data_IF_973867275083
#
_entry.id   IF_973867275083
#
_cell.length_a   1.000
_cell.length_b   1.000
_cell.length_c   1.000
_cell.angle_alpha   90.00
_cell.angle_beta   90.00
_cell.angle_gamma   90.00
#
_symmetry.space_group_name_H-M   'P 1'
#
loop_
_entity.id
_entity.type
_entity.pdbx_description
1 polymer ?
#
# COMPACT_ATOMS: atom_id res chain seq x y z
N UNK A 1 5.03 12.41 10.66
CA UNK A 1 5.08 11.48 9.30
C UNK A 1 5.96 10.43 9.60
N UNK A 2 6.63 10.08 10.37
CA UNK A 2 6.75 8.70 10.68
C UNK A 2 5.94 7.43 10.05
N UNK A 3 4.98 7.29 10.23
CA UNK A 3 3.83 6.67 9.63
C UNK A 3 3.96 6.67 8.37
N UNK A 4 3.69 8.48 7.56
CA UNK A 4 3.07 8.32 6.67
C UNK A 4 4.43 7.75 5.19
N UNK A 5 5.67 7.90 6.42
CA UNK A 5 6.82 7.52 5.94
C UNK A 5 7.19 5.79 5.36
N UNK A 6 6.61 5.13 6.69
CA UNK A 6 6.69 3.55 7.35
C UNK A 6 5.38 3.34 6.16
N UNK A 7 4.57 3.75 5.83
CA UNK A 7 3.36 3.27 4.73
C UNK A 7 3.76 3.39 3.36
N UNK A 8 4.44 4.28 2.73
CA UNK A 8 4.99 4.44 1.27
C UNK A 8 6.23 3.47 0.96
N UNK A 9 7.14 2.90 2.28
CA UNK A 9 8.39 2.37 2.02
C UNK A 9 7.33 0.55 2.19
N UNK A 10 6.56 0.14 3.05
CA UNK A 10 5.77 -0.84 3.21
C UNK A 10 5.48 -0.96 1.68
N UNK A 11 4.32 0.19 1.26
CA UNK A 11 4.04 -0.52 0.20
C UNK A 11 4.34 -0.90 -1.25
N UNK A 12 5.66 -0.34 -1.11
CA UNK A 12 6.84 -0.58 -1.63
C UNK A 12 6.90 -2.07 -2.01
N UNK A 13 7.40 -2.14 -0.74
CA UNK A 13 8.01 -3.56 -0.70
C UNK A 13 6.98 -4.87 -0.25
N UNK A 14 5.95 -4.64 0.10
CA UNK A 14 4.58 -5.09 -0.31
C UNK A 14 4.51 -5.70 -1.78
N UNK A 15 4.82 -4.82 -2.51
CA UNK A 15 4.91 -4.68 -4.23
C UNK A 15 5.46 -5.98 -4.54
N UNK A 16 7.16 -5.81 -3.76
CA UNK A 16 7.92 -6.65 -4.38
C UNK A 16 7.82 -7.77 -3.74
N UNK A 17 7.65 -7.97 -2.63
CA UNK A 17 7.28 -9.42 -2.15
C UNK A 17 6.32 -10.11 -2.62
N UNK A 18 5.53 -9.15 -3.12
CA UNK A 18 4.17 -9.62 -3.92
C UNK A 18 4.61 -10.60 -4.92
N UNK A 19 5.43 -9.95 -5.78
CA UNK A 19 5.81 -10.17 -7.55
C UNK A 19 7.01 -11.35 -6.99
N UNK A 20 7.82 -11.31 -6.02
CA UNK A 20 8.65 -12.52 -5.48
C UNK A 20 7.97 -13.88 -5.18
N UNK A 21 6.65 -13.70 -4.46
CA UNK A 21 5.74 -14.46 -4.10
C UNK A 21 4.79 -15.39 -5.02
N UNK A 22 4.96 -14.03 -6.44
CA UNK A 22 3.96 -14.98 -7.37
C UNK A 22 4.52 -16.19 -7.82
N UNK A 23 5.60 -16.93 -7.64
CA UNK A 23 5.71 -17.99 -8.72
C UNK A 23 6.30 -19.48 -7.48
N UNK A 24 5.59 -18.76 -6.10
CA UNK A 24 5.36 -19.92 -5.16
C UNK A 24 3.88 -20.53 -5.37
N UNK A 25 3.96 -22.05 -4.60
CA UNK A 25 3.01 -23.01 -4.79
C UNK A 25 1.72 -22.05 -4.21
N UNK A 26 0.75 -22.00 -4.78
CA UNK A 26 -0.52 -21.65 -4.61
C UNK A 26 -1.28 -21.79 -3.16
N UNK A 27 -1.38 -23.22 -2.28
CA UNK A 27 -1.04 -22.99 -1.13
C UNK A 27 -0.77 -21.63 -0.05
N UNK A 28 0.68 -21.58 -0.16
CA UNK A 28 1.46 -20.65 0.48
C UNK A 28 1.22 -19.38 0.41
N UNK A 29 0.81 -19.04 -0.59
CA UNK A 29 1.41 -17.92 -1.35
C UNK A 29 -0.27 -16.95 -1.28
N UNK A 30 -1.26 -17.25 -1.10
CA UNK A 30 -2.65 -16.37 -0.65
C UNK A 30 -2.73 -16.11 0.86
N UNK A 31 -2.27 -16.44 1.81
CA UNK A 31 -2.10 -16.37 3.80
C UNK A 31 -1.16 -15.12 3.42
N UNK A 32 0.05 -15.15 2.13
CA UNK A 32 1.42 -13.76 2.25
C UNK A 32 0.69 -12.64 1.64
N UNK A 33 -0.05 -12.91 0.56
CA UNK A 33 -0.79 -11.74 0.14
C UNK A 33 -1.46 -10.95 1.00
N UNK A 34 -2.29 -11.48 1.62
CA UNK A 34 -3.71 -11.11 2.86
C UNK A 34 -2.81 -10.40 3.94
N UNK A 35 -1.88 -11.00 4.53
CA UNK A 35 -0.94 -10.05 5.27
C UNK A 35 -0.58 -9.19 4.83
N UNK A 36 0.25 -9.33 3.66
CA UNK A 36 0.70 -7.90 3.64
C UNK A 36 -0.41 -6.86 2.88
N UNK A 37 -1.40 -7.41 2.76
CA UNK A 37 -2.65 -6.51 2.13
C UNK A 37 -3.31 -6.02 3.74
N UNK A 38 -3.34 -6.43 4.59
CA UNK A 38 -3.58 -6.03 5.93
C UNK A 38 -2.97 -5.14 6.66
N UNK A 39 -1.48 -5.38 6.37
CA UNK A 39 -0.40 -4.28 6.98
C UNK A 39 -0.18 -3.32 6.32
N UNK A 40 -0.61 -3.17 5.12
CA UNK A 40 -0.76 -2.52 4.44
C UNK A 40 -1.38 -1.38 4.03
N UNK A 41 -2.94 -1.97 4.73
CA UNK A 41 -3.96 -1.24 4.77
C UNK A 41 -3.83 -0.42 6.12
N UNK A 42 -3.52 -1.18 6.78
CA UNK A 42 -3.20 -0.33 8.66
C UNK A 42 -1.94 1.15 8.17
N UNK A 43 -0.89 0.76 8.10
CA UNK A 43 0.03 1.61 8.05
C UNK A 43 -0.87 2.84 7.09
N UNK A 44 -1.55 2.86 5.75
CA UNK A 44 -1.76 3.66 5.11
C UNK A 44 -2.80 4.70 6.04
N UNK A 45 -3.59 4.19 6.44
CA UNK A 45 -4.67 4.51 7.88
C UNK A 45 -3.80 5.62 8.93
N UNK A 46 -3.05 4.60 9.30
CA UNK A 46 -1.84 5.53 10.28
C UNK A 46 -1.33 6.63 9.30
N UNK A 47 -0.78 6.29 7.98
CA UNK A 47 0.18 7.34 7.38
C UNK A 47 -0.55 8.58 6.78
N UNK A 48 -1.99 8.45 6.05
CA UNK A 48 -3.02 9.39 6.20
C UNK A 48 -3.23 10.53 7.31
N UNK A 49 -3.38 9.88 8.32
CA UNK A 49 -3.43 10.60 9.43
C UNK A 49 -2.52 11.57 10.10
N UNK A 50 -1.73 11.13 10.12
CA UNK A 50 -0.02 11.42 10.15
C UNK A 50 -0.05 12.58 9.14
N UNK A 51 -0.51 11.89 8.08
CA UNK A 51 0.04 13.54 7.23
C UNK A 51 -1.07 14.25 6.97
N UNK A 52 -2.01 14.56 6.94
CA UNK A 52 -2.93 15.30 7.48
C UNK A 52 -2.66 15.95 8.86
N UNK A 53 -2.41 15.56 10.24
CA UNK A 53 -1.78 16.10 11.04
C UNK A 53 -0.47 17.03 10.91
N UNK A 54 0.36 16.60 10.11
CA UNK A 54 1.39 17.18 10.11
C UNK A 54 1.14 19.03 8.78
N UNK A 55 -0.29 18.43 7.59
CA UNK A 55 -0.75 19.55 7.14
C UNK A 55 -1.11 20.83 7.79
N UNK A 56 -1.59 20.04 8.79
CA UNK A 56 -2.88 21.14 9.86
C UNK A 56 -2.15 21.81 10.80
N UNK A 57 -0.57 21.41 10.74
CA UNK A 57 0.58 22.26 11.54
C UNK A 57 1.61 23.03 10.87
N UNK A 58 1.23 22.75 9.25
CA UNK A 58 1.91 23.59 8.21
C UNK A 58 2.01 25.37 8.77
N UNK A 59 2.94 26.14 8.91
CA UNK A 59 3.14 27.28 8.98
C UNK A 59 2.97 28.12 7.90
N UNK A 60 3.95 27.38 6.63
CA UNK A 60 3.94 28.35 5.48
C UNK A 60 3.73 27.32 4.00
N UNK A 61 3.40 28.34 3.42
CA UNK A 61 2.17 27.79 2.02
C UNK A 61 3.32 26.78 1.21
N UNK A 62 4.61 27.41 1.38
CA UNK A 62 5.26 25.95 0.61
C UNK A 62 5.55 24.94 1.10
N UNK A 63 5.83 24.86 2.89
CA UNK A 63 5.52 23.85 3.07
C UNK A 63 4.37 22.77 3.01
N UNK A 64 3.10 23.47 3.28
CA UNK A 64 2.07 23.12 3.36
C UNK A 64 1.84 22.63 1.71
N UNK A 65 2.58 22.95 0.95
CA UNK A 65 2.48 21.84 -1.18
C UNK A 65 3.29 20.92 -0.69
N UNK A 66 4.50 20.57 -0.19
CA UNK A 66 5.16 20.09 -0.28
C UNK A 66 4.61 18.71 0.74
N UNK A 67 3.97 18.84 2.02
CA UNK A 67 3.12 17.96 2.53
C UNK A 67 2.17 17.37 1.69
N UNK A 68 1.21 18.26 1.39
CA UNK A 68 0.20 17.94 0.53
C UNK A 68 1.07 16.57 -1.07
N UNK A 69 1.94 17.01 -1.74
CA UNK A 69 2.56 16.44 -2.07
C UNK A 69 2.99 14.75 -1.83
N UNK A 70 3.38 14.95 -0.73
CA UNK A 70 3.80 13.71 0.30
C UNK A 70 2.84 12.96 0.35
N UNK A 71 1.47 13.57 0.48
CA UNK A 71 0.13 12.91 1.35
C UNK A 71 -0.30 12.44 -0.28
N UNK A 72 -0.41 12.87 -1.45
CA UNK A 72 -0.40 12.34 -3.07
C UNK A 72 0.10 11.31 -3.13
N UNK A 73 1.54 11.54 -3.06
CA UNK A 73 2.53 10.11 -3.02
C UNK A 73 2.03 8.72 -2.10
N UNK A 74 1.83 8.93 -0.81
CA UNK A 74 1.52 7.93 0.12
C UNK A 74 -0.25 6.98 -0.59
N UNK A 75 -0.92 8.19 -1.01
CA UNK A 75 -2.16 7.62 -1.56
C UNK A 75 -1.71 6.63 -2.70
N UNK A 76 -0.85 7.19 -3.61
CA UNK A 76 -0.20 6.63 -5.33
C UNK A 76 -0.09 5.34 -4.90
N UNK A 77 0.72 5.14 -3.88
CA UNK A 77 1.96 3.98 -3.67
C UNK A 77 1.19 3.23 -3.63
N UNK A 78 0.06 3.43 -1.88
CA UNK A 78 -0.94 2.21 -1.19
C UNK A 78 -1.93 1.82 -2.59
N UNK A 79 -2.84 2.72 -3.35
CA UNK A 79 -3.16 2.12 -4.18
C UNK A 79 -2.83 1.15 -5.51
N UNK A 80 -1.63 1.65 -5.81
CA UNK A 80 -0.58 0.64 -6.70
C UNK A 80 -0.41 -0.99 -5.69
N UNK A 81 -0.29 -1.05 -4.71
CA UNK A 81 0.10 -1.88 -3.82
C UNK A 81 -1.19 -2.71 -3.83
N UNK A 82 -2.18 -1.87 -3.07
CA UNK A 82 -4.08 -2.80 -2.64
C UNK A 82 -4.24 -3.47 -4.43
N UNK A 83 -4.13 -2.68 -5.08
CA UNK A 83 -4.66 -3.01 -6.69
C UNK A 83 -3.92 -4.46 -7.11
N UNK A 84 -2.62 -4.19 -7.15
CA UNK A 84 -1.58 -5.12 -7.49
C UNK A 84 -2.21 -6.80 -6.43
N UNK A 85 -2.11 -6.24 -4.95
CA UNK A 85 -2.50 -7.78 -4.09
C UNK A 85 -3.66 -8.07 -4.23
N UNK A 86 -4.75 -6.82 -4.63
CA UNK A 86 -5.92 -7.30 -4.74
C UNK A 86 -6.11 -8.50 -5.60
N UNK A 87 -5.72 -8.05 -6.78
CA UNK A 87 -5.43 -8.84 -8.03
C UNK A 87 -4.93 -10.20 -7.97
N UNK A 88 -3.68 -9.97 -6.91
CA UNK A 88 -3.64 -11.84 -6.75
C UNK A 88 -3.98 -12.50 -5.94
N UNK A 89 -4.75 -11.65 -4.79
CA UNK A 89 -5.87 -12.52 -4.09
C UNK A 89 -6.97 -13.24 -5.02
N UNK A 90 -7.21 -12.03 -5.70
CA UNK A 90 -8.28 -13.21 -6.51
C UNK A 90 -8.14 -13.75 -7.32
N UNK A 91 -7.44 -14.01 -8.04
CA UNK A 91 -6.32 -14.76 -8.98
C UNK A 91 -5.91 -16.28 -8.16
N UNK A 92 -5.93 -15.94 -7.04
CA UNK A 92 -5.99 -17.52 -5.83
C UNK A 92 -7.11 -17.92 -6.00
N UNK A 93 -8.48 -17.50 -5.55
CA UNK A 93 -9.46 -17.51 -5.09
C UNK A 93 -10.72 -17.56 -5.73
N UNK A 94 -10.04 -17.46 -7.54
CA UNK A 94 -10.99 -17.36 -8.20
C UNK A 94 -10.25 -17.55 -9.69
N UNK A 95 -9.82 -18.25 -9.83
CA UNK A 95 -8.91 -18.31 -11.08
C UNK A 95 -9.52 -18.65 -12.71
N UNK A 96 -10.74 -19.14 -12.62
CA UNK A 96 -11.52 -19.00 -13.40
C UNK A 96 -12.43 -17.58 -14.10
N UNK A 97 -12.08 -16.81 -13.30
CA UNK A 97 -12.54 -15.05 -13.63
C UNK A 97 -11.63 -14.84 -14.31
N UNK A 98 -10.20 -15.11 -14.89
CA UNK A 98 -9.18 -14.40 -15.39
C UNK A 98 -8.92 -15.74 -16.97
N UNK A 99 -9.19 -16.80 -16.67
CA UNK A 99 -9.42 -17.81 -17.72
C UNK A 99 -10.46 -17.46 -18.72
N UNK A 100 -9.73 -16.89 -19.87
CA UNK A 100 -10.58 -16.43 -20.96
C UNK A 100 -10.48 -17.91 -22.01
#
# INVERSE_FOLDING_TARGET
>A
MKFAVASVIFSLAALVAALAVKSLAAPLALPIYVALAAIDIALFLLGIRDAAAALDIATGEWEAAELKSVGALLVVMFAMSVVVLGYLIVAHIAPTVFAA
#
